data_IF_296620102884
#
_entry.id   IF_296620102884
#
_cell.length_a   1.000
_cell.length_b   1.000
_cell.length_c   1.000
_cell.angle_alpha   90.00
_cell.angle_beta   90.00
_cell.angle_gamma   90.00
#
_symmetry.space_group_name_H-M   'P 1'
#
loop_
_entity.id
_entity.type
_entity.pdbx_description
1 polymer ?
#
# COMPACT_ATOMS: atom_id res chain seq x y z
N UNK A 1 -16.05 6.30 5.04
CA UNK A 1 -15.09 6.32 3.44
C UNK A 1 -15.17 7.73 2.87
N UNK A 2 -14.09 8.15 2.30
CA UNK A 2 -14.03 8.95 1.34
C UNK A 2 -14.61 9.17 -0.25
N UNK A 3 -14.68 10.27 -0.92
CA UNK A 3 -15.34 10.21 -2.10
C UNK A 3 -14.55 9.61 -3.59
N UNK A 4 -12.89 9.66 -2.96
CA UNK A 4 -12.24 8.74 -4.11
C UNK A 4 -12.29 7.42 -3.91
N UNK A 5 -12.23 6.77 -2.79
CA UNK A 5 -12.28 5.42 -2.38
C UNK A 5 -13.61 5.35 -2.72
N UNK A 6 -14.87 5.47 -2.97
CA UNK A 6 -16.00 4.94 -3.80
C UNK A 6 -16.33 5.47 -4.59
N UNK A 7 -15.96 6.66 -5.23
CA UNK A 7 -16.02 6.50 -6.79
C UNK A 7 -15.28 5.89 -7.73
N UNK A 8 -14.31 5.17 -7.10
CA UNK A 8 -13.21 3.65 -7.74
C UNK A 8 -13.90 2.98 -7.81
N UNK A 9 -14.76 2.32 -6.51
CA UNK A 9 -15.12 0.78 -6.63
C UNK A 9 -16.53 0.76 -7.34
N UNK A 10 -17.33 2.21 -7.29
CA UNK A 10 -18.33 2.04 -8.26
C UNK A 10 -17.83 1.67 -9.49
N UNK A 11 -17.14 2.56 -10.14
CA UNK A 11 -16.42 2.14 -11.37
C UNK A 11 -16.43 0.54 -11.82
N UNK A 12 -15.95 -0.27 -11.27
CA UNK A 12 -15.43 -1.61 -11.17
C UNK A 12 -16.80 -2.85 -10.82
N UNK A 13 -17.55 -2.36 -10.45
CA UNK A 13 -18.80 -2.97 -10.86
C UNK A 13 -19.38 -4.07 -11.90
N UNK A 14 -19.17 -5.32 -12.27
CA UNK A 14 -19.61 -6.24 -13.16
C UNK A 14 -17.96 -6.48 -13.94
N UNK A 15 -16.74 -5.58 -13.32
CA UNK A 15 -15.65 -6.49 -14.16
C UNK A 15 -14.56 -7.13 -13.42
N UNK A 16 -13.58 -7.73 -14.13
CA UNK A 16 -12.67 -8.18 -13.30
C UNK A 16 -11.86 -7.24 -12.87
N UNK A 17 -11.19 -7.74 -11.56
CA UNK A 17 -10.74 -7.53 -10.69
C UNK A 17 -9.54 -7.89 -9.75
N UNK A 18 -8.77 -7.28 -9.34
CA UNK A 18 -7.14 -7.13 -8.45
C UNK A 18 -7.63 -7.48 -7.14
N UNK A 19 -7.56 -8.29 -6.20
CA UNK A 19 -7.81 -7.87 -4.51
C UNK A 19 -6.71 -8.22 -3.90
N UNK A 20 -6.58 -6.61 -3.37
CA UNK A 20 -5.24 -7.00 -2.10
C UNK A 20 -6.13 -6.71 -0.61
N UNK A 21 -6.36 -7.74 -0.26
CA UNK A 21 -6.87 -7.98 1.40
C UNK A 21 -6.18 -8.34 2.29
N UNK A 22 -6.13 -7.53 3.30
CA UNK A 22 -5.62 -7.92 4.54
C UNK A 22 -6.80 -7.82 5.22
N UNK A 23 -7.36 -9.33 5.93
CA UNK A 23 -8.62 -9.69 6.41
C UNK A 23 -8.66 -8.85 7.75
N UNK A 24 -10.07 -8.37 7.87
CA UNK A 24 -10.76 -7.55 8.66
C UNK A 24 -11.34 -8.24 9.81
N UNK A 25 -11.94 -9.47 9.08
CA UNK A 25 -13.14 -10.57 10.32
C UNK A 25 -12.86 -11.69 9.95
N UNK A 26 -13.04 -12.59 10.65
CA UNK A 26 -12.91 -13.98 10.82
C UNK A 26 -13.57 -14.61 9.33
N UNK A 27 -13.24 -15.58 9.17
CA UNK A 27 -14.36 -16.19 7.88
C UNK A 27 -15.04 -16.65 7.87
N UNK A 28 -16.36 -16.36 7.45
CA UNK A 28 -17.34 -17.10 8.04
C UNK A 28 -18.02 -17.98 6.85
N UNK A 29 -18.32 -19.41 7.58
CA UNK A 29 -18.11 -20.62 6.82
C UNK A 29 -20.00 -20.74 6.57
N UNK A 30 -20.49 -20.84 4.99
CA UNK A 30 -21.90 -21.24 4.69
C UNK A 30 -21.55 -22.77 4.55
N UNK A 31 -22.64 -22.95 4.10
CA UNK A 31 -22.69 -24.89 3.49
C UNK A 31 -22.23 -24.98 2.41
N UNK A 32 -21.93 -23.47 1.36
CA UNK A 32 -21.46 -23.63 0.49
C UNK A 32 -20.58 -22.60 -0.42
N UNK A 33 -20.44 -21.52 0.65
CA UNK A 33 -19.95 -20.90 0.73
C UNK A 33 -18.69 -20.57 1.68
N UNK A 34 -17.87 -19.38 1.27
CA UNK A 34 -16.53 -18.78 2.01
C UNK A 34 -16.70 -17.56 2.22
N UNK A 35 -17.45 -17.10 3.18
CA UNK A 35 -16.82 -15.25 3.00
C UNK A 35 -16.02 -14.62 4.05
N UNK A 36 -14.93 -13.92 2.76
CA UNK A 36 -14.19 -12.95 3.36
C UNK A 36 -14.37 -11.61 3.80
N UNK A 37 -14.32 -10.64 4.62
CA UNK A 37 -14.53 -9.53 4.42
C UNK A 37 -12.59 -8.87 4.55
N UNK A 38 -13.01 -7.86 3.36
CA UNK A 38 -11.75 -6.71 3.64
C UNK A 38 -12.59 -5.25 3.25
N UNK A 39 -11.58 -4.59 3.47
CA UNK A 39 -12.01 -3.15 3.59
C UNK A 39 -10.85 -2.55 2.21
N UNK A 40 -11.43 -2.35 0.83
CA UNK A 40 -10.78 -1.47 0.23
C UNK A 40 -9.48 -2.82 -0.39
N UNK A 41 -8.56 -1.90 -1.41
CA UNK A 41 -7.75 -2.99 -1.73
C UNK A 41 -8.36 -3.37 -3.06
N UNK A 42 -9.29 -3.01 -3.84
CA UNK A 42 -9.65 -3.19 -5.49
C UNK A 42 -9.16 -2.50 -6.09
N UNK A 43 -8.52 -2.74 -7.27
CA UNK A 43 -8.53 -2.46 -8.80
C UNK A 43 -8.63 -2.69 -10.22
N UNK A 44 -8.72 -2.26 -10.75
CA UNK A 44 -9.05 -3.09 -12.39
C UNK A 44 -7.93 -4.31 -12.54
N UNK A 45 -8.46 -4.83 -12.34
CA UNK A 45 -7.50 -6.77 -13.01
C UNK A 45 -6.22 -6.36 -14.52
N UNK A 46 -4.88 -6.21 -13.99
CA UNK A 46 -4.04 -6.40 -14.87
C UNK A 46 -4.24 -7.02 -15.76
N UNK A 47 -3.66 -6.64 -17.42
CA UNK A 47 -4.21 -7.53 -18.53
C UNK A 47 -2.75 -7.85 -19.16
N UNK A 48 -2.44 -8.78 -20.30
CA UNK A 48 -1.78 -9.11 -20.80
C UNK A 48 -1.14 -7.95 -21.52
N UNK A 49 -1.14 -6.77 -21.73
CA UNK A 49 -0.82 -5.19 -22.41
C UNK A 49 0.21 -4.89 -21.60
N UNK A 50 -0.38 -5.17 -20.29
CA UNK A 50 0.43 -3.97 -18.99
C UNK A 50 1.81 -4.85 -18.44
N UNK A 51 2.45 -3.45 -18.67
CA UNK A 51 4.39 -4.21 -18.96
C UNK A 51 4.65 -4.03 -17.36
N UNK A 52 5.78 -5.22 -17.07
CA UNK A 52 5.80 -5.62 -15.36
C UNK A 52 6.86 -4.33 -15.61
N UNK A 53 6.46 -4.16 -13.78
CA UNK A 53 7.31 -2.84 -13.41
C UNK A 53 7.79 -3.62 -11.59
N UNK A 54 8.76 -2.96 -11.37
CA UNK A 54 9.19 -3.38 -10.03
C UNK A 54 9.38 -1.87 -9.04
N UNK A 55 8.84 -1.67 -7.67
CA UNK A 55 8.87 -0.67 -7.32
C UNK A 55 10.10 -0.55 -5.94
N UNK A 56 11.11 0.39 -5.69
CA UNK A 56 12.35 0.30 -4.71
C UNK A 56 11.53 1.50 -3.75
N UNK A 57 11.74 1.07 -2.52
CA UNK A 57 11.64 2.44 -1.47
C UNK A 57 13.14 2.53 -1.14
N UNK A 58 13.28 4.10 -0.42
CA UNK A 58 14.77 4.66 -0.10
C UNK A 58 14.16 4.79 1.46
N UNK A 59 14.83 5.09 2.33
CA UNK A 59 14.54 5.13 3.73
C UNK A 59 16.02 5.81 4.41
N UNK A 60 15.14 7.22 5.11
CA UNK A 60 16.44 7.75 6.14
C UNK A 60 15.80 7.81 7.71
N UNK A 61 16.93 8.43 8.20
CA UNK A 61 17.01 8.91 9.40
C UNK A 61 15.63 10.60 9.07
N UNK A 62 15.75 10.68 10.74
CA UNK A 62 14.60 12.52 10.70
C UNK A 62 15.56 13.23 9.94
N UNK A 63 16.65 13.21 9.60
CA UNK A 63 18.08 14.24 8.99
C UNK A 63 17.80 14.54 7.99
N UNK A 64 17.69 13.24 7.11
CA UNK A 64 16.84 12.78 6.02
C UNK A 64 18.15 12.43 5.24
N UNK A 65 18.97 11.84 6.12
CA UNK A 65 20.44 11.02 5.59
C UNK A 65 19.80 9.28 5.25
N UNK A 66 20.37 8.99 3.86
CA UNK A 66 19.45 8.28 3.39
C UNK A 66 20.63 7.05 4.03
N UNK A 67 20.01 6.18 4.26
CA UNK A 67 20.63 4.98 5.72
C UNK A 67 20.47 3.53 4.14
N UNK A 68 19.37 3.55 3.50
CA UNK A 68 19.29 2.26 2.47
C UNK A 68 18.23 2.77 1.46
N UNK A 69 17.68 1.14 1.23
CA UNK A 69 16.85 0.91 0.01
C UNK A 69 16.35 -0.40 -0.25
N UNK A 70 15.20 -1.10 -0.79
CA UNK A 70 15.16 -2.11 -0.93
C UNK A 70 13.76 -2.37 -1.64
N UNK A 71 14.03 -3.18 -2.95
CA UNK A 71 12.64 -3.64 -3.88
C UNK A 71 11.66 -3.84 -2.64
N UNK A 72 9.89 -3.49 -3.04
CA UNK A 72 9.25 -3.96 -2.22
C UNK A 72 8.13 -4.31 -2.83
N UNK A 73 8.37 -4.09 -4.14
CA UNK A 73 7.23 -4.90 -5.43
C UNK A 73 7.49 -4.96 -6.66
N UNK A 74 6.95 -6.03 -7.15
CA UNK A 74 7.05 -6.34 -8.91
C UNK A 74 5.68 -7.30 -8.83
N UNK A 75 5.38 -6.38 -10.28
CA UNK A 75 4.03 -6.91 -10.73
C UNK A 75 3.75 -6.15 -11.60
N UNK A 76 2.40 -6.08 -12.99
CA UNK A 76 2.21 -5.54 -14.14
C UNK A 76 1.22 -4.44 -13.71
N UNK A 77 0.14 -4.59 -12.40
CA UNK A 77 -0.56 -3.40 -12.60
C UNK A 77 -0.65 -2.33 -12.37
N UNK A 78 -1.91 -1.98 -13.26
CA UNK A 78 -1.82 -0.63 -13.86
C UNK A 78 -2.36 1.19 -12.95
N UNK A 79 -2.78 0.17 -11.57
CA UNK A 79 -3.19 0.81 -10.35
C UNK A 79 -2.75 0.39 -9.31
N UNK A 80 -2.12 0.81 -8.63
CA UNK A 80 -2.35 0.34 -7.07
C UNK A 80 -2.76 1.29 -5.92
N UNK A 81 -3.50 0.40 -4.69
CA UNK A 81 -4.36 1.39 -3.85
C UNK A 81 -2.80 1.74 -2.66
N UNK A 82 -3.10 2.63 -1.91
CA UNK A 82 -2.27 3.20 -0.86
C UNK A 82 -2.18 1.71 0.19
N UNK A 83 -3.59 1.07 0.54
CA UNK A 83 -3.24 0.13 1.04
C UNK A 83 -1.99 -0.99 0.86
N UNK A 84 -2.27 -1.76 -0.51
CA UNK A 84 -1.64 -2.46 -0.62
C UNK A 84 0.12 -1.48 -0.82
N UNK A 85 0.45 -0.38 -1.16
CA UNK A 85 1.58 0.07 -0.93
C UNK A 85 1.87 -0.20 0.79
N UNK A 86 1.30 0.90 1.11
CA UNK A 86 1.36 0.60 2.87
C UNK A 86 2.12 -0.50 3.40
N UNK A 87 1.50 -1.76 3.07
CA UNK A 87 0.98 -2.84 3.95
C UNK A 87 2.81 -3.77 3.47
N UNK A 88 2.77 -3.44 2.10
CA UNK A 88 3.80 -3.98 1.35
C UNK A 88 5.28 -3.41 1.44
N UNK A 89 5.35 -2.00 1.86
CA UNK A 89 6.48 -0.78 2.37
C UNK A 89 6.52 -1.34 3.76
N UNK A 90 5.67 -1.55 4.92
CA UNK A 90 6.05 -2.01 5.96
C UNK A 90 6.37 -3.64 6.24
N UNK A 91 5.87 -4.43 5.84
CA UNK A 91 6.13 -5.56 5.41
C UNK A 91 7.89 -5.71 5.62
N UNK A 92 8.00 -5.23 4.37
CA UNK A 92 9.34 -5.57 3.71
C UNK A 92 10.69 -4.58 4.80
N UNK A 93 10.15 -3.36 5.49
CA UNK A 93 10.88 -2.94 6.44
C UNK A 93 10.75 -3.84 7.84
N UNK A 94 9.99 -4.00 7.89
CA UNK A 94 10.02 -5.31 9.42
C UNK A 94 10.80 -6.30 9.19
N UNK A 95 10.68 -7.30 8.24
CA UNK A 95 11.26 -8.32 7.68
C UNK A 95 12.73 -7.80 7.42
N UNK A 96 13.16 -6.07 7.42
CA UNK A 96 14.87 -6.33 7.33
C UNK A 96 15.23 -5.89 8.54
N UNK A 97 14.20 -5.66 9.70
CA UNK A 97 14.64 -5.33 10.95
C UNK A 97 14.52 -3.68 11.09
N UNK A 98 14.15 -3.14 10.28
CA UNK A 98 14.20 -1.27 10.38
C UNK A 98 13.02 -0.66 10.57
N UNK A 99 11.74 -1.54 10.75
CA UNK A 99 10.82 -0.81 11.61
C UNK A 99 9.74 -2.09 12.28
N UNK A 100 9.42 -1.27 13.29
CA UNK A 100 8.88 -2.20 15.04
C UNK A 100 9.93 -3.23 15.27
N UNK A 101 11.38 -2.94 15.76
CA UNK A 101 11.98 -3.37 15.62
C UNK A 101 12.80 -2.48 16.46
N UNK A 102 13.41 -2.70 17.92
CA UNK A 102 13.85 -1.86 18.86
C UNK A 102 13.29 -0.11 19.14
N UNK A 103 13.81 0.79 18.96
CA UNK A 103 13.55 1.70 19.33
C UNK A 103 12.89 2.62 17.81
N UNK A 104 12.46 2.11 17.07
CA UNK A 104 12.26 2.53 15.27
C UNK A 104 10.70 2.18 14.96
N UNK A 105 9.81 2.84 15.84
CA UNK A 105 7.94 2.46 15.49
C UNK A 105 7.30 3.74 14.86
N UNK A 106 8.27 4.90 14.57
CA UNK A 106 7.73 6.33 14.16
C UNK A 106 7.87 6.22 13.12
N UNK A 107 7.62 7.20 12.41
CA UNK A 107 7.72 8.34 11.17
C UNK A 107 7.30 8.10 9.97
N UNK A 108 7.65 8.39 9.01
CA UNK A 108 6.44 8.33 7.21
C UNK A 108 6.87 8.28 6.38
N UNK A 109 5.64 7.27 5.70
CA UNK A 109 5.89 6.95 4.14
C UNK A 109 5.91 7.87 2.66
N UNK A 110 6.24 8.64 2.43
CA UNK A 110 5.73 9.69 1.13
C UNK A 110 6.14 8.72 -0.02
N UNK A 111 4.87 9.42 -0.85
CA UNK A 111 4.52 8.44 -1.97
C UNK A 111 4.10 9.64 -2.82
N UNK A 112 5.43 10.28 -3.87
CA UNK A 112 5.21 10.74 -5.17
C UNK A 112 4.92 10.01 -6.08
N UNK A 113 3.36 10.22 -7.16
CA UNK A 113 3.44 9.31 -8.40
C UNK A 113 2.48 10.34 -9.27
N UNK A 114 2.86 10.34 -10.26
CA UNK A 114 1.86 11.00 -11.31
C UNK A 114 1.29 12.58 -10.95
N UNK A 115 2.03 13.42 -10.55
CA UNK A 115 2.00 14.79 -9.80
C UNK A 115 1.34 14.71 -8.53
N UNK A 116 1.11 13.63 -7.83
CA UNK A 116 0.04 13.65 -6.82
C UNK A 116 1.43 12.96 -5.55
N UNK A 117 1.03 13.40 -4.22
CA UNK A 117 1.74 12.54 -2.92
C UNK A 117 1.06 12.67 -2.07
N UNK A 118 1.10 11.57 -1.70
CA UNK A 118 0.47 11.12 -0.15
C UNK A 118 1.30 10.52 0.66
N UNK A 119 0.80 11.17 1.93
CA UNK A 119 1.96 11.10 3.29
C UNK A 119 1.21 9.79 4.29
N UNK A 120 1.68 8.82 4.50
CA UNK A 120 1.36 7.88 5.72
C UNK A 120 1.80 7.97 6.98
N UNK A 121 1.35 7.80 7.87
CA UNK A 121 1.85 8.32 9.02
C UNK A 121 2.22 6.78 9.62
N UNK A 122 3.65 6.40 10.45
CA UNK A 122 4.32 5.04 10.84
C UNK A 122 3.65 4.65 11.99
N UNK A 123 3.16 5.64 13.00
CA UNK A 123 2.87 5.61 14.41
C UNK A 123 1.31 4.79 14.46
N UNK A 124 0.73 5.21 12.96
CA UNK A 124 -0.92 4.16 13.09
C UNK A 124 -0.65 3.80 12.55
N UNK A 125 -1.59 3.11 12.09
CA UNK A 125 -2.43 1.94 10.86
C UNK A 125 -3.08 3.18 9.69
N UNK A 126 -3.24 2.91 8.57
CA UNK A 126 -4.05 3.20 7.90
C UNK A 126 -5.27 3.99 8.05
N UNK A 127 -5.94 5.12 7.39
CA UNK A 127 -7.16 5.57 7.55
C UNK A 127 -7.81 5.04 6.75
N UNK A 128 -8.70 4.44 7.26
CA UNK A 128 -10.07 3.58 6.19
C UNK A 128 -10.67 4.30 5.32
N UNK A 129 -10.26 5.68 5.29
CA UNK A 129 -10.97 6.80 3.66
C UNK A 129 -9.37 6.02 2.53
N UNK A 130 -8.29 5.78 2.87
CA UNK A 130 -7.42 5.86 1.98
C UNK A 130 -7.44 4.47 1.45
N UNK A 131 -7.65 3.40 2.28
CA UNK A 131 -7.39 2.04 1.58
C UNK A 131 -7.92 1.30 0.49
N UNK A 132 -8.77 2.58 -0.52
CA UNK A 132 -9.04 2.19 -1.76
C UNK A 132 -8.44 3.21 -2.56
N UNK A 133 -7.71 4.21 -2.02
CA UNK A 133 -7.01 5.20 -2.62
C UNK A 133 -6.20 5.05 -3.41
N UNK A 134 -6.25 5.19 -4.92
CA UNK A 134 -5.42 5.04 -5.92
C UNK A 134 -4.23 5.60 -6.04
N UNK A 135 -2.79 5.50 -6.09
CA UNK A 135 -1.75 5.52 -6.48
C UNK A 135 -1.62 5.42 -8.11
N UNK A 136 -2.24 6.22 -9.34
CA UNK A 136 -2.03 6.08 -10.82
C UNK A 136 -0.90 6.03 -10.81
N UNK A 137 -0.54 5.25 -12.24
CA UNK A 137 0.85 5.26 -12.98
C UNK A 137 1.83 4.46 -12.18
N UNK A 138 1.70 3.84 -11.01
CA UNK A 138 2.73 3.07 -10.14
C UNK A 138 4.06 2.70 -10.82
N UNK A 139 4.14 2.76 -11.73
CA UNK A 139 5.62 2.42 -12.27
C UNK A 139 6.73 3.69 -11.73
N UNK A 140 6.33 5.02 -11.83
CA UNK A 140 7.36 5.87 -11.69
C UNK A 140 7.10 6.28 -10.73
N UNK A 141 6.53 5.77 -9.43
CA UNK A 141 6.21 5.70 -8.03
C UNK A 141 7.74 6.12 -7.54
N UNK A 142 8.11 7.36 -6.88
CA UNK A 142 9.20 7.38 -5.91
C UNK A 142 8.37 7.59 -4.41
N UNK A 143 9.27 6.55 -4.11
CA UNK A 143 8.51 5.98 -2.12
C UNK A 143 9.97 6.52 -1.71
N UNK A 144 10.12 7.02 -0.35
CA UNK A 144 10.73 7.57 0.58
C UNK A 144 10.17 7.44 2.06
N UNK A 145 10.35 6.79 2.83
CA UNK A 145 10.47 6.37 4.03
C UNK A 145 11.55 6.75 5.12
N UNK A 146 10.80 7.78 6.03
CA UNK A 146 11.28 8.80 7.38
C UNK A 146 11.00 7.82 8.10
N UNK A 147 12.56 7.26 8.99
CA UNK A 147 12.21 6.71 10.32
C UNK A 147 12.55 7.32 11.27
N UNK A 148 11.39 7.01 12.69
CA UNK A 148 12.16 7.79 13.79
C UNK A 148 12.12 7.32 15.08
N UNK A 149 13.26 6.86 16.11
CA UNK A 149 12.99 6.46 17.21
C UNK A 149 11.71 7.10 18.43
N UNK A 150 10.83 6.02 18.57
CA UNK A 150 10.18 6.13 19.85
C UNK A 150 11.40 6.98 20.92
N UNK A 151 11.25 7.86 21.63
CA UNK A 151 11.29 8.74 22.93
C UNK A 151 10.90 8.00 23.82
#
# INVERSE_FOLDING_TARGET
FGSESWGNINQLRNKYVDIFGTKDEDTVEGYWTYDETFTGGVTPAATSSDKPYRLFLKYSDKQQTIIGGHEFYKGNKPVLTLKELDFRIRQTLIKNKKLYNGEFNKGQIKITADGNNYTIDLSKKLKLTDTNRYVKNPRNAEIEVILEKSN
#
